data_IF_666963631374
#
_entry.id   IF_666963631374
#
_cell.length_a   1.000
_cell.length_b   1.000
_cell.length_c   1.000
_cell.angle_alpha   90.00
_cell.angle_beta   90.00
_cell.angle_gamma   90.00
#
_symmetry.space_group_name_H-M   'P 1'
#
loop_
_entity.id
_entity.type
_entity.pdbx_description
1 polymer ?
#
# COMPACT_ATOMS: atom_id res chain seq x y z
N UNK A 1 22.99 -3.14 -5.48
CA UNK A 1 21.54 -2.81 -6.28
C UNK A 1 21.80 -1.34 -7.06
N UNK A 2 21.83 -1.21 -8.20
CA UNK A 2 21.36 0.03 -8.67
C UNK A 2 20.30 0.95 -9.12
N UNK A 3 20.41 2.18 -8.17
CA UNK A 3 18.59 2.90 -8.03
C UNK A 3 17.91 3.21 -9.37
N UNK A 4 18.23 2.39 -10.64
CA UNK A 4 17.78 2.47 -11.85
C UNK A 4 16.87 1.40 -11.92
N UNK A 5 17.40 0.26 -10.70
CA UNK A 5 16.71 -1.04 -10.72
C UNK A 5 15.55 -0.99 -9.78
N UNK A 6 15.81 -0.20 -8.93
CA UNK A 6 14.03 0.42 -7.86
C UNK A 6 12.78 0.98 -8.75
N UNK A 7 13.30 1.73 -9.64
CA UNK A 7 11.93 2.81 -10.42
C UNK A 7 11.87 1.97 -11.21
N UNK A 8 11.65 0.36 -11.61
CA UNK A 8 11.52 -0.76 -12.26
C UNK A 8 10.16 -1.33 -11.86
N UNK A 9 10.41 -1.79 -10.53
CA UNK A 9 9.61 -2.50 -10.10
C UNK A 9 8.31 -1.54 -9.36
N UNK A 10 8.04 -0.21 -9.56
CA UNK A 10 6.88 0.56 -8.60
C UNK A 10 5.71 0.49 -10.25
N UNK A 11 5.06 -0.38 -11.00
CA UNK A 11 4.98 -0.14 -11.71
C UNK A 11 3.17 -0.56 -11.81
N UNK A 12 2.79 -0.21 -10.87
CA UNK A 12 1.24 0.54 -11.17
C UNK A 12 0.93 2.40 -10.35
N UNK A 13 2.08 2.45 -10.05
CA UNK A 13 2.03 4.38 -9.78
C UNK A 13 2.19 4.46 -11.19
N UNK A 14 1.72 5.61 -12.41
CA UNK A 14 2.16 6.22 -13.65
C UNK A 14 3.18 7.08 -13.14
N UNK A 15 4.68 6.68 -13.37
CA UNK A 15 5.59 7.27 -13.15
C UNK A 15 5.10 9.01 -13.45
N UNK A 16 5.34 10.09 -13.34
CA UNK A 16 5.59 11.17 -13.82
C UNK A 16 7.14 11.14 -13.71
N UNK A 17 7.53 11.35 -14.25
CA UNK A 17 9.05 11.12 -14.83
C UNK A 17 9.93 12.16 -14.24
N UNK A 18 10.79 12.15 -13.34
CA UNK A 18 11.98 13.51 -12.80
C UNK A 18 12.02 14.04 -14.00
N UNK A 19 11.08 15.20 -13.95
CA UNK A 19 11.25 16.21 -14.81
C UNK A 19 12.55 16.97 -14.11
N UNK A 20 13.72 17.06 -14.89
CA UNK A 20 15.12 17.23 -14.47
C UNK A 20 14.63 19.11 -14.29
N UNK A 21 14.96 19.72 -13.35
CA UNK A 21 14.33 21.05 -13.08
C UNK A 21 16.08 21.63 -13.93
N UNK A 22 15.80 21.14 -15.66
CA UNK A 22 16.87 22.63 -16.42
C UNK A 22 15.62 22.98 -16.84
N UNK A 23 16.52 24.49 -16.87
CA UNK A 23 15.54 25.81 -17.69
C UNK A 23 15.71 25.63 -19.26
N UNK A 24 16.08 24.49 -19.76
CA UNK A 24 16.34 23.99 -20.95
C UNK A 24 14.85 23.32 -21.67
N UNK A 25 14.32 23.22 -20.28
CA UNK A 25 12.84 21.89 -20.57
C UNK A 25 11.60 22.50 -21.06
N UNK A 26 11.79 23.96 -21.00
CA UNK A 26 10.40 25.05 -21.33
C UNK A 26 10.32 25.53 -22.28
N UNK A 27 11.58 25.30 -22.94
CA UNK A 27 11.27 25.45 -24.60
C UNK A 27 10.69 24.57 -25.85
N UNK A 28 10.01 23.79 -25.40
CA UNK A 28 9.35 23.03 -26.17
C UNK A 28 8.08 22.47 -25.44
N UNK A 29 7.27 23.71 -24.75
CA UNK A 29 5.60 23.34 -24.71
C UNK A 29 5.30 23.87 -26.12
N UNK A 30 4.45 22.67 -26.83
CA UNK A 30 3.84 23.19 -27.99
C UNK A 30 2.93 24.12 -27.57
N UNK A 31 2.95 25.76 -28.53
CA UNK A 31 2.31 26.47 -28.54
C UNK A 31 1.19 26.83 -28.08
N UNK A 32 0.31 25.42 -27.69
CA UNK A 32 -1.20 25.11 -27.72
C UNK A 32 -1.23 25.02 -26.21
N UNK A 33 -0.42 24.99 -25.46
CA UNK A 33 -0.31 25.00 -24.08
C UNK A 33 0.13 26.13 -23.45
N UNK A 34 0.82 26.76 -23.96
CA UNK A 34 1.45 28.27 -23.27
C UNK A 34 -0.38 28.91 -22.86
N UNK A 35 -1.23 29.50 -23.51
CA UNK A 35 -2.54 30.11 -23.01
C UNK A 35 -2.89 29.09 -22.08
N UNK A 36 -2.95 27.64 -22.25
CA UNK A 36 -3.71 26.73 -20.34
C UNK A 36 -3.09 27.24 -19.55
N UNK A 37 -1.80 27.22 -19.38
CA UNK A 37 -0.74 27.56 -18.31
C UNK A 37 -0.67 28.78 -17.59
N UNK A 38 -0.83 29.43 -19.02
CA UNK A 38 -1.44 31.36 -17.98
C UNK A 38 -2.42 31.02 -17.51
N UNK A 39 -3.28 30.08 -17.75
CA UNK A 39 -4.80 30.72 -16.82
C UNK A 39 -4.66 30.06 -15.46
N UNK A 40 -4.03 28.91 -15.39
CA UNK A 40 -3.65 28.31 -14.64
C UNK A 40 -2.88 29.15 -13.41
N UNK A 41 -1.89 30.01 -14.36
CA UNK A 41 -1.13 30.59 -13.14
C UNK A 41 -1.65 31.89 -12.87
N UNK A 42 -2.68 32.18 -13.45
CA UNK A 42 -3.72 33.37 -13.33
C UNK A 42 -4.70 33.08 -12.01
N UNK A 43 -4.87 31.94 -12.06
CA UNK A 43 -5.72 31.25 -11.21
C UNK A 43 -4.93 31.12 -9.76
N UNK A 44 -3.61 30.56 -9.75
CA UNK A 44 -2.79 30.59 -8.92
C UNK A 44 -2.62 31.95 -7.93
N UNK A 45 -2.18 33.10 -9.18
CA UNK A 45 -2.31 34.73 -8.24
C UNK A 45 -3.30 35.03 -7.75
N UNK A 46 -4.67 34.67 -8.79
CA UNK A 46 -5.81 35.37 -7.89
C UNK A 46 -6.12 34.97 -6.74
N UNK A 47 -5.82 33.69 -6.09
CA UNK A 47 -5.84 32.69 -4.79
C UNK A 47 -5.09 33.10 -3.93
N UNK A 48 -4.08 33.40 -4.46
CA UNK A 48 -2.69 34.33 -3.17
C UNK A 48 -3.00 35.13 -3.02
N UNK A 49 -3.87 36.15 -4.08
CA UNK A 49 -3.95 37.81 -3.62
C UNK A 49 -5.43 38.02 -2.83
N UNK A 50 -6.18 37.19 -2.79
CA UNK A 50 -7.63 37.77 -2.80
C UNK A 50 -7.89 36.39 -1.91
N UNK A 51 -7.52 35.50 -1.07
CA UNK A 51 -8.32 33.96 -0.13
C UNK A 51 -8.26 35.06 0.99
N UNK A 52 -9.04 34.46 1.90
CA UNK A 52 -9.54 34.97 3.41
C UNK A 52 -7.91 34.95 4.23
N UNK A 53 -7.75 33.90 4.02
CA UNK A 53 -6.25 32.86 4.61
C UNK A 53 -4.99 33.02 3.83
N UNK A 54 -3.68 33.12 4.25
CA UNK A 54 -2.78 32.79 3.59
C UNK A 54 -2.88 31.78 3.32
N UNK A 55 -2.45 30.83 1.86
CA UNK A 55 -2.52 29.93 1.52
C UNK A 55 -0.86 29.51 1.15
N UNK A 56 -0.25 28.50 1.43
CA UNK A 56 0.87 27.54 1.12
C UNK A 56 0.63 27.53 -0.36
N UNK A 57 2.31 27.68 -1.08
CA UNK A 57 2.29 27.36 -2.20
C UNK A 57 2.17 26.02 -2.85
N UNK A 58 3.37 25.57 -1.80
CA UNK A 58 3.01 23.87 -2.09
C UNK A 58 1.80 23.06 -2.50
N UNK A 59 0.55 23.59 -1.16
CA UNK A 59 -0.59 23.04 -1.31
C UNK A 59 -1.09 23.46 -2.55
N UNK A 60 -1.18 24.44 -2.82
CA UNK A 60 -2.08 24.90 -4.25
C UNK A 60 -1.03 24.66 -5.55
N UNK A 61 0.11 24.09 -5.58
CA UNK A 61 0.63 23.60 -6.60
C UNK A 61 0.01 22.19 -6.63
N UNK A 62 0.24 20.99 -5.50
CA UNK A 62 -0.10 19.90 -5.42
C UNK A 62 -1.62 19.90 -5.66
N UNK A 63 -2.49 20.62 -5.11
CA UNK A 63 -3.97 20.79 -5.60
C UNK A 63 -4.17 20.70 -7.29
N UNK A 64 -3.58 21.43 -7.65
CA UNK A 64 -3.53 21.73 -9.39
C UNK A 64 -2.77 20.54 -10.20
N UNK A 65 -1.76 19.96 -9.89
CA UNK A 65 -0.94 18.23 -9.71
C UNK A 65 -2.44 17.62 -9.55
N UNK A 66 -2.80 17.34 -8.28
CA UNK A 66 -3.94 16.32 -8.23
C UNK A 66 -4.85 16.64 -9.09
N UNK A 67 -5.56 17.63 -9.40
CA UNK A 67 -6.64 17.77 -10.07
C UNK A 67 -6.52 17.60 -11.37
N UNK A 68 -5.66 17.60 -12.34
CA UNK A 68 -4.67 16.95 -13.52
C UNK A 68 -4.87 15.67 -13.65
N UNK A 69 -4.22 14.93 -12.67
CA UNK A 69 -4.25 13.39 -12.69
C UNK A 69 -5.76 12.94 -12.13
N UNK A 70 -6.23 13.57 -11.59
CA UNK A 70 -7.61 12.71 -11.24
C UNK A 70 -8.39 13.48 -12.23
N UNK A 71 -8.42 14.03 -13.84
CA UNK A 71 -9.19 14.37 -14.41
C UNK A 71 -9.02 13.33 -15.28
N UNK A 72 -7.97 12.35 -15.53
CA UNK A 72 -7.64 10.95 -16.06
C UNK A 72 -8.07 9.24 -15.93
N UNK A 73 -8.08 9.24 -14.60
CA UNK A 73 -8.80 8.21 -14.35
C UNK A 73 -8.58 8.11 -12.48
N UNK A 74 -8.81 7.11 -11.65
CA UNK A 74 -9.25 7.48 -10.46
C UNK A 74 -8.03 6.80 -9.77
N UNK A 75 -7.36 6.31 -11.01
CA UNK A 75 -5.92 5.56 -10.18
C UNK A 75 -4.32 6.13 -10.36
N UNK A 76 -4.75 7.23 -10.66
CA UNK A 76 -3.45 8.09 -11.30
C UNK A 76 -3.51 9.05 -9.65
N UNK A 77 -2.14 9.31 -9.55
CA UNK A 77 -1.98 10.12 -8.35
C UNK A 77 -0.45 10.71 -8.24
N UNK A 78 -0.36 12.44 -7.62
CA UNK A 78 0.56 12.65 -7.46
C UNK A 78 1.51 12.04 -6.33
N UNK A 79 2.79 11.35 -6.33
CA UNK A 79 3.12 10.43 -5.20
C UNK A 79 4.40 11.45 -5.38
N UNK A 80 4.71 12.45 -3.97
CA UNK A 80 5.70 13.27 -3.58
C UNK A 80 6.88 12.23 -2.60
N UNK A 81 8.03 12.79 -2.83
CA UNK A 81 9.27 12.14 -1.66
C UNK A 81 8.32 11.62 -0.89
N UNK A 82 8.00 12.07 0.16
CA UNK A 82 7.24 11.66 1.27
C UNK A 82 7.01 10.30 0.96
N UNK A 83 5.12 10.75 0.30
CA UNK A 83 4.37 9.72 -0.17
C UNK A 83 4.63 8.14 -1.19
N UNK A 84 6.24 8.64 -1.66
CA UNK A 84 6.60 7.72 -2.44
C UNK A 84 7.78 6.85 -1.25
N UNK A 85 7.83 7.59 -0.22
CA UNK A 85 8.62 6.63 1.15
C UNK A 85 7.52 5.64 1.84
N UNK A 86 6.60 6.26 1.72
CA UNK A 86 5.57 5.79 2.70
C UNK A 86 5.50 4.27 1.94
N UNK A 87 5.08 4.44 0.42
CA UNK A 87 4.36 3.80 -0.83
C UNK A 87 5.21 2.47 -0.78
N UNK A 88 7.19 2.60 -0.74
CA UNK A 88 8.08 2.16 -0.57
C UNK A 88 7.89 1.10 0.55
N UNK A 89 7.56 1.66 2.01
CA UNK A 89 7.64 1.07 3.41
C UNK A 89 6.44 0.10 3.35
N UNK A 90 5.78 0.43 2.66
CA UNK A 90 4.18 -0.80 2.52
C UNK A 90 4.74 -1.38 1.52
N UNK A 91 5.52 -1.61 0.28
CA UNK A 91 5.96 -2.91 -0.11
C UNK A 91 7.06 -3.06 0.41
N UNK A 92 7.49 -2.84 1.57
CA UNK A 92 8.63 -3.63 1.87
C UNK A 92 8.12 -4.43 2.91
N UNK A 93 6.71 -4.53 3.52
CA UNK A 93 6.30 -4.92 4.56
C UNK A 93 5.95 -4.90 5.93
N UNK A 94 7.25 -3.61 6.00
CA UNK A 94 7.71 -3.00 7.26
C UNK A 94 7.21 -1.79 7.27
N UNK A 95 6.07 -1.27 8.01
CA UNK A 95 5.93 -0.09 8.28
C UNK A 95 5.71 -0.18 10.01
N UNK A 96 6.45 1.33 10.18
CA UNK A 96 6.46 1.66 11.85
C UNK A 96 5.38 2.55 12.04
N UNK A 97 4.24 1.95 13.15
CA UNK A 97 3.13 2.62 13.57
C UNK A 97 2.96 1.98 14.95
N UNK A 98 1.02 1.72 15.21
CA UNK A 98 0.05 1.13 15.82
C UNK A 98 0.17 0.13 15.84
N UNK A 99 -0.12 -0.81 14.39
CA UNK A 99 -0.57 -1.68 14.30
C UNK A 99 -2.58 -2.21 14.60
N UNK A 100 -2.95 -1.04 13.71
CA UNK A 100 -4.32 -1.19 14.28
C UNK A 100 -4.98 -1.16 12.96
N UNK A 101 -5.69 -1.99 12.53
CA UNK A 101 -7.20 -1.84 11.57
C UNK A 101 -7.94 -0.80 11.85
N UNK A 102 -8.52 0.00 11.03
CA UNK A 102 -9.15 1.08 11.34
C UNK A 102 -10.48 1.56 10.55
N UNK A 103 -11.77 2.09 10.76
CA UNK A 103 -12.22 2.48 9.86
C UNK A 103 -13.22 3.84 10.28
N UNK A 104 -13.46 4.84 9.22
CA UNK A 104 -14.60 5.97 10.13
C UNK A 104 -15.72 5.58 10.44
N UNK A 105 -16.43 5.46 11.71
CA UNK A 105 -17.30 5.45 11.99
C UNK A 105 -18.03 6.77 12.62
N UNK A 106 -19.42 6.97 11.91
CA UNK A 106 -20.19 8.38 12.22
C UNK A 106 -19.16 9.70 12.41
N UNK A 107 -17.82 9.85 11.99
CA UNK A 107 -17.05 10.72 12.00
C UNK A 107 -15.51 10.51 13.11
N UNK A 108 -15.54 9.40 14.09
CA UNK A 108 -14.53 8.80 14.64
C UNK A 108 -14.35 7.64 13.85
N UNK A 109 -12.79 8.02 14.56
CA UNK A 109 -12.04 6.27 14.57
C UNK A 109 -12.25 5.01 15.10
N UNK A 110 -12.79 4.15 14.55
CA UNK A 110 -13.52 3.05 15.04
C UNK A 110 -12.20 1.51 14.66
N UNK A 111 -11.59 1.20 16.12
CA UNK A 111 -11.15 -0.17 15.86
C UNK A 111 -11.31 -0.90 15.17
N UNK A 112 -11.44 -2.02 14.12
CA UNK A 112 -11.97 -2.96 13.36
C UNK A 112 -11.06 -3.88 14.49
N UNK A 113 -9.79 -3.83 14.33
CA UNK A 113 -8.72 -5.09 15.04
C UNK A 113 -7.36 -4.61 15.45
N UNK A 114 -6.84 -4.88 16.49
CA UNK A 114 -5.48 -4.54 16.70
C UNK A 114 -4.89 -6.01 16.03
N UNK A 115 -3.60 -5.80 15.19
CA UNK A 115 -3.07 -6.85 14.82
C UNK A 115 -2.11 -7.51 15.95
N UNK A 116 -2.48 -8.65 16.19
CA UNK A 116 -2.16 -9.71 17.09
C UNK A 116 -0.42 -9.16 17.31
N UNK A 117 0.54 -9.01 18.79
CA UNK A 117 1.67 -8.80 19.14
C UNK A 117 1.66 -7.48 18.76
N UNK A 118 1.15 -6.54 17.83
CA UNK A 118 1.57 -5.22 17.78
C UNK A 118 1.58 -4.45 18.83
N UNK A 119 1.91 -2.96 18.85
CA UNK A 119 2.33 -2.10 19.44
C UNK A 119 0.34 -1.55 20.49
N UNK A 120 -0.14 -1.65 19.61
CA UNK A 120 -1.61 -1.49 19.96
C UNK A 120 -1.96 -2.80 20.50
N UNK A 121 -2.48 -3.73 20.17
CA UNK A 121 -2.44 -5.04 21.43
C UNK A 121 -1.71 -5.01 22.44
N UNK A 122 -0.50 -4.89 22.68
CA UNK A 122 0.08 -4.76 23.77
C UNK A 122 0.15 -3.70 24.87
N UNK A 123 -0.83 -2.46 24.35
CA UNK A 123 -1.32 -1.36 24.67
C UNK A 123 -2.83 -1.52 25.24
N UNK A 124 -3.32 -2.64 24.44
CA UNK A 124 -4.32 -3.38 25.25
C UNK A 124 -6.03 -2.47 24.72
N UNK A 125 -5.69 -1.91 23.72
CA UNK A 125 -6.37 -1.62 22.50
C UNK A 125 -7.45 -3.01 21.74
N UNK A 126 -8.83 -2.49 21.39
CA UNK A 126 -9.71 -3.37 21.18
C UNK A 126 -10.29 -3.36 20.07
N UNK A 127 -11.29 -4.19 19.66
CA UNK A 127 -12.14 -4.11 18.49
C UNK A 127 -12.96 -3.62 19.06
N UNK A 128 -13.90 -2.92 18.47
CA UNK A 128 -14.56 -2.14 18.75
C UNK A 128 -14.37 -0.64 19.82
N UNK A 129 -13.62 -0.39 19.72
CA UNK A 129 -12.83 0.73 20.27
C UNK A 129 -13.12 2.21 19.56
N UNK A 130 -13.45 3.43 20.13
CA UNK A 130 -13.50 4.19 19.08
C UNK A 130 -11.86 5.35 19.69
N UNK A 131 -10.85 5.64 18.81
CA UNK A 131 -10.21 6.99 19.23
C UNK A 131 -10.73 8.38 18.89
N UNK A 132 -10.52 9.03 19.78
CA UNK A 132 -10.97 10.45 20.06
C UNK A 132 -10.37 11.47 19.94
N UNK A 133 -8.73 11.49 21.01
CA UNK A 133 -8.19 12.13 20.81
C UNK A 133 -6.55 11.70 20.15
N UNK A 134 -5.67 11.90 19.42
CA UNK A 134 -4.26 12.19 19.32
C UNK A 134 -3.12 12.95 19.94
N UNK A 135 -2.54 12.49 21.07
CA UNK A 135 -1.88 13.79 21.40
C UNK A 135 -2.77 14.98 22.32
N UNK A 136 -3.75 14.57 23.16
CA UNK A 136 -4.17 15.83 23.62
C UNK A 136 -5.10 16.18 22.28
N UNK A 137 -5.26 16.22 21.08
CA UNK A 137 -5.95 16.55 20.10
C UNK A 137 -7.02 16.15 19.52
N UNK A 138 -8.47 16.34 19.48
CA UNK A 138 -9.66 15.77 19.20
C UNK A 138 -9.53 15.42 17.63
N UNK A 139 -9.62 14.47 16.93
CA UNK A 139 -9.59 13.58 15.73
C UNK A 139 -11.12 13.88 15.44
N UNK A 140 -12.15 14.11 16.29
CA UNK A 140 -13.48 13.75 15.43
C UNK A 140 -13.54 14.70 14.59
N UNK A 141 -14.28 13.89 13.24
CA UNK A 141 -14.79 14.68 12.31
C UNK A 141 -13.19 14.77 10.96
N UNK A 142 -11.98 14.37 11.36
CA UNK A 142 -11.17 13.96 10.19
C UNK A 142 -11.29 13.47 9.68
N UNK A 143 -10.48 13.56 8.81
CA UNK A 143 -10.54 12.18 7.48
C UNK A 143 -9.73 11.30 8.02
N UNK A 144 -9.68 10.05 7.43
CA UNK A 144 -9.20 8.60 7.98
C UNK A 144 -7.47 8.72 7.86
N UNK A 145 -7.50 9.25 6.39
CA UNK A 145 -6.18 9.24 6.21
C UNK A 145 -4.84 10.57 7.04
N UNK A 146 -5.52 11.27 7.39
CA UNK A 146 -5.30 12.39 8.17
C UNK A 146 -5.05 11.45 9.71
N UNK A 147 -5.95 10.71 10.44
CA UNK A 147 -5.72 10.23 11.40
C UNK A 147 -4.81 9.28 11.74
N UNK A 148 -4.59 8.37 10.53
CA UNK A 148 -3.88 7.28 10.13
C UNK A 148 -2.11 7.89 9.76
N UNK A 149 -2.56 8.99 9.56
CA UNK A 149 -1.27 9.69 8.95
C UNK A 149 -0.25 10.10 10.37
N UNK A 150 -1.09 10.61 11.07
CA UNK A 150 -0.77 10.87 12.47
C UNK A 150 -0.25 9.73 13.62
N UNK A 151 -1.33 8.88 13.56
CA UNK A 151 -0.83 7.31 13.94
C UNK A 151 0.46 6.70 13.87
N UNK A 152 1.16 7.23 12.96
CA UNK A 152 2.26 6.40 11.86
C UNK A 152 3.27 7.11 12.84
N UNK A 153 4.63 6.67 12.18
CA UNK A 153 5.63 7.50 12.88
C UNK A 153 6.91 6.66 13.04
N UNK A 154 7.93 7.66 13.65
CA UNK A 154 9.05 6.67 13.41
C UNK A 154 9.45 5.69 14.43
N UNK A 155 9.79 4.74 14.39
CA UNK A 155 10.29 3.46 15.37
C UNK A 155 10.60 3.86 16.79
N UNK A 156 9.98 3.55 18.10
CA UNK A 156 10.48 4.05 19.41
C UNK A 156 9.76 5.59 20.09
N UNK A 157 9.24 5.95 18.66
CA UNK A 157 8.48 7.36 19.08
C UNK A 157 6.92 6.98 19.92
N UNK A 158 6.87 7.54 20.89
CA UNK A 158 5.06 7.05 22.05
C UNK A 158 4.45 8.12 21.26
N UNK A 159 2.95 7.93 21.30
CA UNK A 159 1.72 8.96 20.34
C UNK A 159 0.82 8.61 21.79
N UNK A 160 0.07 9.69 22.35
CA UNK A 160 -1.15 9.41 23.43
C UNK A 160 -2.15 9.53 23.18
N UNK A 161 -2.98 8.29 22.92
CA UNK A 161 -4.28 7.61 22.42
C UNK A 161 -5.29 8.33 23.79
N UNK A 162 -6.59 9.16 23.53
CA UNK A 162 -8.21 8.89 24.13
C UNK A 162 -8.62 7.92 23.64
N UNK A 163 -9.19 7.03 24.18
CA UNK A 163 -9.86 5.82 23.47
C UNK A 163 -11.08 5.54 24.29
N UNK A 164 -12.40 5.68 23.29
CA UNK A 164 -13.82 5.73 24.03
C UNK A 164 -13.61 4.10 24.04
N UNK A 165 -14.36 3.33 25.28
CA UNK A 165 -14.96 1.46 25.12
C UNK A 165 -16.45 1.37 25.31
N UNK A 166 -17.26 0.94 24.46
CA UNK A 166 -18.16 0.98 24.73
C UNK A 166 -18.36 0.17 25.74
N UNK A 167 -19.34 0.59 26.89
CA UNK A 167 -19.45 -0.23 27.92
C UNK A 167 -18.58 0.42 28.82
N UNK A 168 -17.72 1.01 28.77
CA UNK A 168 -16.91 2.19 29.95
C UNK A 168 -17.70 3.64 30.00
N UNK A 169 -17.93 4.07 31.34
CA UNK A 169 -18.00 5.84 31.33
C UNK A 169 -17.20 6.17 31.52
N UNK A 170 -15.56 6.24 31.49
CA UNK A 170 -14.57 7.11 31.64
C UNK A 170 -13.74 6.41 30.05
N UNK A 171 -13.22 7.26 29.61
CA UNK A 171 -12.38 7.39 28.58
C UNK A 171 -11.05 6.44 28.90
N UNK A 172 -10.58 5.65 28.59
CA UNK A 172 -8.84 5.45 28.52
C UNK A 172 -7.53 6.01 27.72
N UNK A 173 -6.92 6.40 28.97
CA UNK A 173 -5.70 7.27 28.21
C UNK A 173 -4.65 6.05 28.00
N UNK A 174 -3.93 6.25 26.60
CA UNK A 174 -2.89 4.70 26.24
C UNK A 174 -1.60 5.31 26.22
N UNK A 175 -0.70 5.42 26.30
CA UNK A 175 0.60 5.64 26.12
C UNK A 175 0.97 4.39 24.83
N UNK A 176 1.01 4.80 23.42
CA UNK A 176 1.59 3.71 22.81
C UNK A 176 2.93 4.05 21.98
N UNK A 177 3.71 3.32 22.34
CA UNK A 177 5.03 3.03 22.01
C UNK A 177 4.94 2.76 20.26
N UNK A 178 4.95 3.53 18.75
CA UNK A 178 5.39 2.80 17.86
C UNK A 178 6.15 1.59 17.53
N UNK A 179 5.87 0.47 16.92
CA UNK A 179 7.29 -0.46 16.80
C UNK A 179 6.90 -0.98 14.89
N UNK A 180 7.93 -1.67 14.47
CA UNK A 180 7.51 -2.06 13.41
C UNK A 180 6.38 -3.20 13.46
N UNK A 181 5.33 -2.87 12.53
CA UNK A 181 4.20 -4.05 12.51
C UNK A 181 5.11 -4.62 11.39
N UNK A 182 5.06 -5.96 11.40
CA UNK A 182 5.34 -7.23 11.38
C UNK A 182 3.92 -7.62 10.31
N UNK A 183 3.24 -7.23 9.40
CA UNK A 183 2.03 -7.66 8.45
C UNK A 183 2.32 -9.09 8.10
N UNK A 184 1.76 -10.17 8.51
CA UNK A 184 1.78 -11.62 7.53
C UNK A 184 1.32 -11.76 6.59
N UNK A 185 1.84 -11.21 5.25
CA UNK A 185 0.66 -11.03 4.04
C UNK A 185 -0.01 -11.95 3.75
N UNK A 186 0.56 -13.12 4.27
CA UNK A 186 0.20 -14.71 3.69
C UNK A 186 -0.19 -15.82 5.01
N UNK A 187 -1.10 -16.31 5.22
CA UNK A 187 -1.50 -17.02 6.22
C UNK A 187 -2.37 -18.04 5.83
N UNK A 188 -2.26 -19.49 6.14
CA UNK A 188 -2.33 -20.36 5.73
C UNK A 188 -3.36 -21.23 7.26
N UNK A 189 -4.02 -21.92 6.30
CA UNK A 189 -5.04 -22.70 7.16
C UNK A 189 -5.49 -24.07 6.44
N UNK A 190 -5.33 -25.99 7.30
CA UNK A 190 -5.89 -26.62 6.57
C UNK A 190 -7.25 -26.72 6.99
N UNK A 191 -8.55 -27.03 6.53
CA UNK A 191 -9.80 -27.14 6.54
C UNK A 191 -9.84 -28.53 6.65
N UNK A 192 -11.06 -29.15 6.96
CA UNK A 192 -11.58 -30.17 6.75
C UNK A 192 -11.46 -30.97 5.34
N UNK A 193 -11.57 -32.14 5.29
CA UNK A 193 -11.21 -32.74 3.86
C UNK A 193 -9.90 -32.52 3.55
N UNK A 194 -8.91 -32.28 4.17
CA UNK A 194 -8.08 -31.72 3.50
C UNK A 194 -7.99 -30.67 2.27
N UNK A 195 -8.36 -29.79 2.66
CA UNK A 195 -8.80 -28.65 1.57
C UNK A 195 -7.63 -27.86 2.24
N UNK A 196 -6.16 -26.91 1.82
CA UNK A 196 -5.49 -25.67 2.08
C UNK A 196 -6.07 -24.90 1.68
N UNK A 197 -5.90 -23.71 2.82
CA UNK A 197 -6.53 -22.48 2.24
C UNK A 197 -4.99 -21.01 2.56
N UNK A 198 -4.92 -20.53 1.89
CA UNK A 198 -4.06 -19.74 2.13
C UNK A 198 -4.25 -18.84 1.54
N UNK A 199 -4.42 -17.59 2.33
CA UNK A 199 -5.13 -15.95 2.36
C UNK A 199 -3.88 -15.10 1.66
N UNK A 200 -3.85 -14.33 0.58
CA UNK A 200 -2.76 -13.28 0.41
C UNK A 200 -3.47 -11.90 0.73
N UNK A 201 -3.15 -11.18 1.87
CA UNK A 201 -3.40 -10.22 2.28
C UNK A 201 -3.21 -9.65 1.34
N UNK A 202 -2.16 -8.77 1.21
CA UNK A 202 -1.37 -7.78 0.32
C UNK A 202 -0.42 -8.21 -0.60
N UNK A 203 0.27 -7.35 -1.77
CA UNK A 203 1.64 -7.93 -2.42
C UNK A 203 2.59 -7.02 -2.05
N UNK A 204 3.21 -7.79 -0.81
CA UNK A 204 4.37 -6.96 -0.37
C UNK A 204 5.65 -7.81 -0.51
N UNK A 205 6.69 -7.37 -0.39
CA UNK A 205 7.93 -8.25 -0.44
C UNK A 205 8.01 -9.24 -0.15
N UNK A 206 8.05 -10.39 -0.98
CA UNK A 206 8.58 -12.05 -0.87
C UNK A 206 6.87 -13.24 -0.69
N UNK A 207 5.67 -12.39 -1.18
CA UNK A 207 4.87 -12.58 -1.14
C UNK A 207 4.64 -14.45 -1.77
N UNK A 208 5.53 -14.76 -3.12
CA UNK A 208 5.43 -15.86 -3.83
C UNK A 208 6.39 -16.56 -3.13
N UNK A 209 7.64 -16.10 -2.26
CA UNK A 209 7.54 -17.09 -1.27
C UNK A 209 6.98 -17.46 -0.07
N UNK A 210 6.38 -16.60 0.38
CA UNK A 210 5.81 -17.03 1.41
C UNK A 210 4.53 -17.67 1.66
N UNK A 211 3.85 -17.85 0.07
CA UNK A 211 2.44 -18.81 -0.30
C UNK A 211 3.34 -19.95 -0.52
N UNK A 212 4.74 -20.11 -1.37
CA UNK A 212 4.99 -21.19 -1.14
C UNK A 212 5.54 -21.95 -0.23
N UNK A 213 5.66 -21.35 1.08
CA UNK A 213 5.86 -21.77 2.43
C UNK A 213 4.75 -22.22 2.89
N UNK A 214 3.66 -21.66 3.03
CA UNK A 214 2.40 -21.74 3.23
C UNK A 214 1.85 -23.19 2.70
N UNK A 215 1.97 -23.08 1.10
CA UNK A 215 1.89 -24.52 0.68
C UNK A 215 2.63 -25.83 1.32
N UNK A 216 4.42 -25.67 1.66
CA UNK A 216 4.39 -26.72 2.18
C UNK A 216 4.19 -27.35 3.52
N UNK A 217 4.32 -25.92 4.16
CA UNK A 217 3.15 -26.25 5.57
C UNK A 217 2.14 -26.97 5.27
N UNK A 218 1.22 -26.52 4.26
CA UNK A 218 -0.32 -26.94 4.66
C UNK A 218 0.20 -28.87 3.84
N UNK A 219 1.01 -29.06 2.86
CA UNK A 219 1.40 -30.57 2.61
C UNK A 219 1.87 -31.00 3.74
N UNK A 220 2.48 -30.74 4.97
CA UNK A 220 3.46 -31.42 5.91
C UNK A 220 1.75 -31.56 6.73
N UNK A 221 1.49 -30.57 7.01
CA UNK A 221 -0.01 -31.04 8.03
C UNK A 221 -1.12 -31.72 7.34
N UNK A 222 -1.16 -32.07 6.44
CA UNK A 222 -2.74 -33.08 5.53
C UNK A 222 -1.84 -34.29 6.07
N UNK A 223 -3.47 -34.79 5.96
CA UNK A 223 -3.38 -36.23 6.33
C UNK A 223 -2.95 -37.25 4.97
N UNK A 224 -1.94 -37.68 4.47
CA UNK A 224 -2.06 -38.15 3.01
C UNK A 224 -2.21 -36.73 2.00
N UNK A 225 -2.28 -37.15 0.80
CA UNK A 225 -2.57 -36.28 -0.32
C UNK A 225 -4.01 -34.95 0.02
N UNK A 226 -3.55 -33.63 0.17
CA UNK A 226 -4.33 -32.86 -0.37
C UNK A 226 -5.40 -33.01 -1.34
N UNK A 227 -6.12 -32.51 -1.12
CA UNK A 227 -7.84 -32.60 -1.88
C UNK A 227 -7.95 -31.17 -2.34
N UNK A 228 -7.44 -30.26 -2.55
CA UNK A 228 -7.51 -28.77 -2.48
C UNK A 228 -6.66 -27.84 -2.05
N UNK A 229 -6.51 -26.64 -2.92
CA UNK A 229 -6.16 -26.11 -2.38
C UNK A 229 -7.31 -24.26 -2.72
N UNK A 230 -7.48 -23.84 -1.93
CA UNK A 230 -8.46 -22.05 -2.07
C UNK A 230 -7.22 -21.30 -1.77
N UNK A 231 -6.94 -20.55 -2.77
CA UNK A 231 -5.89 -19.13 -2.59
C UNK A 231 -7.13 -17.98 -1.99
N UNK A 232 -7.15 -17.53 -1.43
CA UNK A 232 -8.09 -16.44 -1.21
C UNK A 232 -7.19 -14.92 -1.32
N UNK A 233 -7.96 -14.16 -1.89
CA UNK A 233 -7.28 -13.18 -2.34
C UNK A 233 -8.28 -11.71 -2.06
N UNK A 234 -9.16 -11.94 -1.15
CA UNK A 234 -10.20 -11.12 -0.68
C UNK A 234 -9.87 -10.12 0.37
N UNK A 235 -10.17 -8.99 -0.12
CA UNK A 235 -9.86 -7.95 0.61
C UNK A 235 -8.70 -7.36 0.54
N UNK A 236 -7.95 -8.13 -0.31
CA UNK A 236 -6.46 -7.40 -0.89
C UNK A 236 -6.61 -6.48 -1.49
N UNK A 237 -5.90 -5.52 -1.60
CA UNK A 237 -6.07 -4.11 -2.31
C UNK A 237 -5.01 -3.72 -3.39
N UNK A 238 -3.86 -5.01 -3.55
CA UNK A 238 -2.77 -4.79 -4.32
C UNK A 238 -1.62 -4.75 -3.48
N UNK A 239 -0.59 -3.84 -4.05
CA UNK A 239 0.65 -4.02 -3.88
C UNK A 239 1.81 -4.21 -5.30
N UNK A 240 2.96 -4.58 -5.00
CA UNK A 240 3.76 -4.74 -6.11
C UNK A 240 3.43 -5.85 -6.92
N UNK A 241 3.57 -5.18 -8.40
CA UNK A 241 3.02 -5.92 -9.49
C UNK A 241 4.06 -7.29 -9.92
N UNK A 242 5.68 -6.96 -9.52
CA UNK A 242 6.04 -8.41 -9.51
C UNK A 242 6.13 -9.78 -8.73
N UNK A 243 5.50 -8.90 -7.77
CA UNK A 243 4.69 -9.78 -6.30
C UNK A 243 3.59 -10.71 -7.04
N UNK A 244 2.77 -10.00 -7.40
CA UNK A 244 1.31 -10.46 -8.12
C UNK A 244 1.95 -11.34 -9.31
N UNK A 245 2.48 -11.06 -10.39
CA UNK A 245 3.28 -11.52 -11.58
C UNK A 245 3.91 -13.11 -10.57
N UNK A 246 5.11 -12.54 -9.15
CA UNK A 246 5.61 -13.94 -9.18
C UNK A 246 4.70 -15.02 -8.52
N UNK A 247 3.83 -14.26 -7.76
CA UNK A 247 2.49 -15.29 -7.36
C UNK A 247 1.80 -16.09 -8.56
N UNK A 248 1.36 -15.86 -9.74
CA UNK A 248 0.82 -16.03 -10.93
C UNK A 248 1.61 -17.32 -11.31
N UNK A 249 3.05 -17.11 -11.51
CA UNK A 249 3.71 -17.92 -12.08
C UNK A 249 4.01 -19.07 -11.28
N UNK A 250 3.89 -19.00 -9.90
CA UNK A 250 3.59 -20.53 -9.35
C UNK A 250 2.33 -21.29 -9.77
N UNK A 251 1.75 -20.80 -10.44
CA UNK A 251 0.32 -21.50 -10.64
C UNK A 251 0.31 -21.60 -11.91
N UNK A 252 0.95 -21.26 -13.09
CA UNK A 252 1.08 -20.95 -14.64
C UNK A 252 2.29 -21.30 -15.23
N UNK A 253 2.07 -22.47 -16.30
CA UNK A 253 3.30 -23.34 -16.75
C UNK A 253 4.24 -22.25 -17.80
N UNK A 254 2.84 -21.94 -18.41
CA UNK A 254 2.88 -20.96 -19.93
C UNK A 254 1.95 -19.57 -20.22
N UNK A 255 2.15 -18.83 -20.30
CA UNK A 255 0.99 -17.84 -21.44
C UNK A 255 1.53 -16.42 -20.71
N UNK A 256 0.44 -15.76 -21.22
CA UNK A 256 0.72 -14.26 -20.48
C UNK A 256 -0.32 -13.81 -19.46
N UNK A 257 0.64 -13.74 -18.38
CA UNK A 257 0.28 -13.30 -16.87
C UNK A 257 -0.43 -11.97 -16.98
N UNK A 258 0.35 -11.46 -17.64
CA UNK A 258 -0.12 -9.37 -17.65
C UNK A 258 0.68 -8.28 -18.61
N UNK A 259 0.31 -7.66 -18.97
CA UNK A 259 0.74 -6.52 -20.03
C UNK A 259 0.50 -5.40 -19.64
N UNK A 260 1.82 -4.32 -19.28
CA UNK A 260 2.12 -2.92 -19.16
C UNK A 260 2.16 -2.21 -20.25
N UNK A 261 1.25 -1.47 -21.41
CA UNK A 261 1.57 -0.65 -22.28
C UNK A 261 1.17 0.79 -22.16
N UNK A 262 2.15 1.65 -22.83
CA UNK A 262 2.02 3.01 -22.67
C UNK A 262 2.75 3.21 -24.10
N UNK A 263 2.21 4.91 -24.22
CA UNK A 263 2.80 5.53 -26.05
C UNK A 263 4.49 5.74 -25.91
N UNK A 264 4.98 5.43 -24.64
CA UNK A 264 5.97 6.02 -24.87
C UNK A 264 7.34 4.97 -25.21
N UNK A 265 7.71 4.95 -26.27
CA UNK A 265 8.99 3.36 -26.56
C UNK A 265 9.73 2.98 -25.30
N UNK A 266 9.55 2.01 -25.15
CA UNK A 266 10.23 1.39 -24.03
C UNK A 266 9.30 1.17 -22.79
N UNK A 267 7.78 1.50 -22.89
CA UNK A 267 6.62 1.30 -21.95
C UNK A 267 5.97 0.09 -22.11
N UNK A 268 5.91 -0.47 -23.05
CA UNK A 268 5.31 -2.18 -23.51
C UNK A 268 6.52 -3.56 -22.48
N UNK A 269 5.69 -3.52 -21.71
CA UNK A 269 6.17 -4.65 -21.34
C UNK A 269 5.24 -6.12 -20.90
N UNK A 270 5.58 -7.07 -21.11
CA UNK A 270 4.82 -8.66 -21.13
C UNK A 270 5.46 -9.28 -20.05
N UNK A 271 4.97 -9.35 -18.78
CA UNK A 271 5.04 -10.68 -18.33
C UNK A 271 4.67 -11.96 -18.21
N UNK A 272 5.16 -13.05 -18.83
CA UNK A 272 5.12 -14.10 -19.56
C UNK A 272 5.09 -15.38 -18.02
N UNK A 273 4.63 -15.97 -18.30
CA UNK A 273 4.32 -17.40 -17.10
C UNK A 273 6.16 -17.83 -16.72
N UNK A 274 7.19 -17.74 -17.82
CA UNK A 274 8.36 -18.55 -17.86
C UNK A 274 9.00 -17.54 -17.30
N UNK A 275 8.61 -16.13 -17.22
CA UNK A 275 9.97 -15.41 -17.13
C UNK A 275 9.78 -15.48 -15.65
N UNK A 276 10.63 -15.87 -14.52
CA UNK A 276 10.95 -15.95 -13.24
C UNK A 276 11.48 -14.62 -13.07
N UNK A 277 10.70 -13.28 -12.59
CA UNK A 277 11.41 -12.38 -12.53
C UNK A 277 11.26 -12.35 -10.62
N UNK A 278 12.56 -12.66 -10.50
CA UNK A 278 13.27 -12.37 -8.90
C UNK A 278 13.17 -13.68 -7.73
N UNK A 279 12.16 -14.53 -8.40
CA UNK A 279 12.15 -15.62 -7.13
C UNK A 279 13.07 -16.52 -7.50
N UNK A 280 14.55 -16.10 -7.84
CA UNK A 280 15.84 -16.98 -7.77
C UNK A 280 16.54 -18.13 -6.75
N UNK A 281 15.61 -18.37 -5.64
CA UNK A 281 16.14 -19.00 -4.75
C UNK A 281 14.72 -20.31 -4.49
N UNK A 282 14.09 -20.41 -5.30
CA UNK A 282 12.64 -21.48 -5.97
C UNK A 282 13.20 -22.00 -7.15
N UNK A 283 13.58 -23.64 -7.21
CA UNK A 283 13.62 -23.98 -8.57
C UNK A 283 12.24 -24.10 -8.81
N UNK A 284 11.79 -23.82 -9.99
CA UNK A 284 11.12 -24.26 -10.82
C UNK A 284 10.16 -25.57 -11.15
N UNK A 285 11.09 -26.82 -10.81
CA UNK A 285 11.28 -28.49 -10.83
C UNK A 285 10.65 -28.57 -9.67
N UNK A 286 10.89 -27.77 -8.10
CA UNK A 286 10.23 -28.16 -7.36
C UNK A 286 9.28 -27.65 -7.16
N UNK A 287 8.62 -26.30 -7.06
CA UNK A 287 6.87 -25.74 -7.06
C UNK A 287 6.18 -26.52 -7.72
N UNK A 288 6.42 -26.93 -9.64
CA UNK A 288 5.60 -27.54 -10.04
C UNK A 288 5.46 -29.28 -9.75
N UNK A 289 6.52 -29.74 -9.17
CA UNK A 289 6.37 -30.92 -8.45
C UNK A 289 5.30 -31.37 -7.63
N UNK A 290 4.91 -30.02 -6.80
CA UNK A 290 4.07 -30.28 -5.67
C UNK A 290 2.57 -29.79 -5.84
N UNK A 291 2.60 -29.22 -7.01
CA UNK A 291 1.31 -28.36 -7.65
C UNK A 291 0.26 -29.27 -8.32
N UNK A 292 0.70 -30.54 -8.55
CA UNK A 292 0.41 -31.45 -8.89
C UNK A 292 -0.10 -31.57 -10.49
N UNK A 293 -0.06 -32.44 -11.31
CA UNK A 293 -0.64 -32.36 -12.65
C UNK A 293 -2.18 -32.21 -12.70
#
# INVERSE_FOLDING_TARGET
>A
MRIADLLRSAALVTAVALIPATTAGMAQIDGRAGPQFAKLFAAYQQVKANYVEDVDDDQLIRGAINGMLGSLDPHSAYVDGSALQRLTTMIDGNYSGLGLSVVLDEGAVKVVSPFKGSPADKAGIKAGDFITHLDGELIYGNDLDTSVARMRGKEGTSIELTVFRPGRDEPIELSVTRGVIELEPVTHELQSGNIGVISVNEFSTNVGRDVYAAWDALQSEATGKMSGLILDLRSNPGGSLDEAVGLSDLFLSEGRIVSQRGRARGENVHYDADELINYRHLPRREAQKYMGE
#
